data_IF_475972712880
#
_entry.id   IF_475972712880
#
_cell.length_a   1.000
_cell.length_b   1.000
_cell.length_c   1.000
_cell.angle_alpha   90.00
_cell.angle_beta   90.00
_cell.angle_gamma   90.00
#
_symmetry.space_group_name_H-M   'P 1'
#
loop_
_entity.id
_entity.type
_entity.pdbx_description
1 polymer ?
#
# COMPACT_ATOMS: atom_id res chain seq x y z
N UNK A 1 3.44 7.59 -3.52
CA UNK A 1 3.21 7.57 -1.26
C UNK A 1 2.15 8.18 -1.06
N UNK A 2 2.32 9.60 -1.30
CA UNK A 2 0.98 10.40 -0.83
C UNK A 2 -0.69 9.80 -0.67
N UNK A 3 -0.97 8.65 -1.76
CA UNK A 3 -2.34 8.18 -1.89
C UNK A 3 -2.28 7.26 -0.90
N UNK A 4 -1.75 6.39 -0.12
CA UNK A 4 -1.02 5.15 0.51
C UNK A 4 -1.60 6.01 1.87
N UNK A 5 -0.53 7.20 2.24
CA UNK A 5 -0.93 7.72 3.20
C UNK A 5 -2.43 8.10 3.83
N UNK A 6 -2.86 9.20 2.68
CA UNK A 6 -3.94 9.43 2.24
C UNK A 6 -5.60 8.61 2.84
N UNK A 7 -4.90 7.17 1.94
CA UNK A 7 -5.50 5.99 2.20
C UNK A 7 -5.60 5.84 3.79
N UNK A 8 -4.75 5.13 4.23
CA UNK A 8 -4.15 4.91 5.60
C UNK A 8 -5.34 5.91 6.92
N UNK A 9 -5.23 7.27 6.39
CA UNK A 9 -5.74 8.64 7.21
C UNK A 9 -7.48 8.43 7.21
N UNK A 10 -7.91 8.14 6.15
CA UNK A 10 -9.30 7.62 5.96
C UNK A 10 -9.87 6.69 6.45
N UNK A 11 -9.09 5.34 6.62
CA UNK A 11 -9.82 4.24 7.04
C UNK A 11 -9.46 4.22 8.91
N UNK A 12 -8.01 4.86 9.18
CA UNK A 12 -7.58 5.13 10.97
C UNK A 12 -8.63 5.85 11.29
N UNK A 13 -8.74 7.28 10.55
CA UNK A 13 -9.48 8.26 10.96
C UNK A 13 -11.30 7.35 11.60
N UNK A 14 -11.28 6.66 10.41
CA UNK A 14 -12.89 6.46 10.69
C UNK A 14 -12.91 5.26 12.09
N UNK A 15 -12.29 4.56 11.85
CA UNK A 15 -12.01 3.43 13.38
C UNK A 15 -12.38 4.49 14.67
N UNK A 16 -11.36 5.42 14.61
CA UNK A 16 -11.22 6.37 15.60
C UNK A 16 -12.43 7.21 16.19
N UNK A 17 -13.42 7.66 14.89
CA UNK A 17 -14.66 7.76 15.00
C UNK A 17 -16.17 6.77 15.32
N UNK A 18 -15.36 5.72 15.12
CA UNK A 18 -16.65 4.73 15.35
C UNK A 18 -16.41 3.86 16.41
N UNK A 19 -15.03 3.96 17.31
CA UNK A 19 -14.29 3.65 18.45
C UNK A 19 -13.76 4.57 18.91
N UNK A 20 -14.32 5.36 19.84
CA UNK A 20 -13.99 6.64 20.16
C UNK A 20 -13.12 6.45 21.65
N UNK A 21 -13.38 4.98 22.19
CA UNK A 21 -13.04 4.55 23.40
C UNK A 21 -11.82 3.75 23.25
N UNK A 22 -10.75 3.86 23.81
CA UNK A 22 -9.33 3.47 23.31
C UNK A 22 -9.56 1.53 23.56
N UNK A 23 -10.22 0.89 24.72
CA UNK A 23 -10.34 -0.32 25.01
C UNK A 23 -10.97 -0.84 23.66
N UNK A 24 -11.93 -0.42 23.14
CA UNK A 24 -12.97 -0.53 21.87
C UNK A 24 -12.02 -0.96 20.64
N UNK A 25 -11.03 -0.34 20.81
CA UNK A 25 -10.25 0.14 19.74
C UNK A 25 -9.16 -1.07 19.53
N UNK A 26 -8.73 -1.12 20.78
CA UNK A 26 -7.91 -2.71 21.07
C UNK A 26 -8.01 -3.85 21.22
N UNK A 27 -9.51 -3.93 21.19
CA UNK A 27 -10.53 -5.33 20.94
C UNK A 27 -10.80 -5.44 19.28
N UNK A 28 -10.36 -4.77 18.46
CA UNK A 28 -10.77 -4.84 17.23
C UNK A 28 -9.32 -4.80 16.41
N UNK A 29 -8.59 -6.47 16.71
CA UNK A 29 -7.58 -6.54 16.38
C UNK A 29 -6.97 -7.23 14.90
N UNK A 30 -8.08 -7.22 14.39
CA UNK A 30 -8.27 -7.70 13.02
C UNK A 30 -8.26 -6.18 12.29
N UNK A 31 -8.53 -4.99 12.59
CA UNK A 31 -8.67 -3.95 12.00
C UNK A 31 -7.42 -3.47 12.33
N UNK A 32 -7.04 -3.23 13.57
CA UNK A 32 -5.43 -2.81 13.31
C UNK A 32 -4.33 -3.61 13.24
N UNK A 33 -4.35 -4.99 13.06
CA UNK A 33 -3.52 -6.12 11.98
C UNK A 33 -3.59 -5.18 10.45
N UNK A 34 -4.71 -4.97 9.67
CA UNK A 34 -4.75 -4.07 8.81
C UNK A 34 -4.43 -2.80 8.57
N UNK A 35 -4.22 -2.21 9.32
CA UNK A 35 -3.77 -0.66 9.70
C UNK A 35 -2.03 -0.41 9.63
N UNK A 36 -1.85 -1.55 10.43
CA UNK A 36 -0.22 -2.05 10.74
C UNK A 36 0.42 -2.21 9.43
N UNK A 37 -0.56 -3.36 8.69
CA UNK A 37 0.03 -3.78 7.48
C UNK A 37 0.52 -2.59 6.37
N UNK A 38 -0.80 -1.97 6.24
CA UNK A 38 -0.95 -0.61 5.44
C UNK A 38 0.55 0.24 5.84
N UNK A 39 0.89 0.49 7.23
CA UNK A 39 1.85 1.16 7.39
C UNK A 39 3.39 1.00 7.27
N UNK A 40 3.05 -0.73 7.14
CA UNK A 40 4.49 -1.28 6.31
C UNK A 40 4.87 -1.60 5.18
N UNK A 41 3.47 -1.82 4.66
CA UNK A 41 3.89 -1.26 3.44
C UNK A 41 4.30 0.12 2.59
N UNK A 42 3.64 0.84 3.58
CA UNK A 42 4.25 2.64 3.21
C UNK A 42 5.51 2.63 3.51
N UNK A 43 5.62 2.09 4.86
CA UNK A 43 7.39 2.30 5.50
C UNK A 43 8.24 1.48 4.51
N UNK A 44 7.95 0.51 4.40
CA UNK A 44 9.20 -0.20 3.04
C UNK A 44 8.72 0.13 1.89
N UNK A 45 7.84 0.75 0.81
CA UNK A 45 7.95 1.66 0.01
C UNK A 45 8.60 2.95 0.07
N UNK A 46 8.52 3.85 1.09
CA UNK A 46 9.43 4.97 1.15
C UNK A 46 11.10 4.42 1.40
N UNK A 47 11.45 3.57 2.31
CA UNK A 47 12.50 3.49 2.79
C UNK A 47 13.29 2.49 1.11
N UNK A 48 12.36 1.57 0.08
CA UNK A 48 12.82 1.47 -1.21
C UNK A 48 13.29 2.93 -1.57
N UNK A 49 11.89 3.47 -1.95
CA UNK A 49 12.66 4.64 -2.93
C UNK A 49 13.55 4.97 -2.36
N UNK A 50 13.57 5.76 -1.62
CA UNK A 50 14.66 6.29 -0.62
C UNK A 50 16.74 5.89 -1.34
N UNK A 51 16.10 4.28 -0.78
CA UNK A 51 17.32 3.80 -1.60
C UNK A 51 18.10 3.67 -2.59
N UNK A 52 16.95 3.28 -3.35
CA UNK A 52 17.14 3.39 -4.76
C UNK A 52 17.46 4.54 -5.59
N UNK A 53 17.08 5.89 -5.31
CA UNK A 53 17.18 7.06 -5.18
C UNK A 53 18.70 7.63 -5.07
N UNK A 54 19.16 7.33 -3.82
CA UNK A 54 20.83 7.21 -2.85
C UNK A 54 21.56 6.49 -3.87
N UNK A 55 21.34 5.20 -4.24
CA UNK A 55 22.54 3.86 -4.15
C UNK A 55 21.68 2.84 -5.24
N UNK A 56 21.04 3.58 -5.74
CA UNK A 56 19.89 2.53 -6.94
C UNK A 56 20.83 2.33 -8.44
N UNK A 57 20.83 1.07 -8.62
CA UNK A 57 21.16 1.24 -10.50
C UNK A 57 19.62 0.89 -11.00
N UNK A 58 19.34 0.73 -12.45
CA UNK A 58 18.33 0.61 -12.86
C UNK A 58 17.58 -0.97 -12.81
N UNK A 59 18.35 -1.73 -11.90
CA UNK A 59 17.45 -3.29 -11.38
C UNK A 59 16.95 -2.92 -10.21
N UNK A 60 17.44 -2.06 -9.43
CA UNK A 60 16.77 -1.55 -7.74
C UNK A 60 15.93 -0.59 -8.02
N UNK A 61 15.78 0.29 -9.22
CA UNK A 61 14.80 0.51 -9.13
C UNK A 61 13.46 0.11 -10.02
N UNK A 62 13.82 -0.91 -10.86
CA UNK A 62 12.84 -1.96 -11.23
C UNK A 62 11.98 -2.58 -10.17
N UNK A 63 12.56 -3.02 -9.39
CA UNK A 63 12.28 -4.00 -7.98
C UNK A 63 11.23 -2.93 -7.32
N UNK A 64 11.83 -1.99 -6.80
CA UNK A 64 11.60 -1.07 -5.90
C UNK A 64 9.88 -0.15 -6.97
N UNK A 65 10.15 -0.06 -8.51
CA UNK A 65 8.58 0.21 -8.74
C UNK A 65 7.77 -0.87 -8.89
N UNK A 66 7.97 -2.22 -8.55
CA UNK A 66 7.24 -3.30 -9.04
C UNK A 66 6.82 -3.44 -6.88
N UNK A 67 7.06 -3.40 -6.30
CA UNK A 67 7.00 -3.43 -5.13
C UNK A 67 5.96 -2.33 -4.40
N UNK A 68 6.17 -1.24 -5.36
CA UNK A 68 5.67 0.49 -4.78
C UNK A 68 3.92 0.29 -5.46
N UNK A 69 4.15 -0.24 -6.59
CA UNK A 69 2.57 -0.42 -7.42
C UNK A 69 1.97 -1.71 -6.68
N UNK A 70 2.02 -2.50 -5.84
CA UNK A 70 1.96 -3.97 -5.41
C UNK A 70 1.61 -3.32 -4.14
N UNK A 71 2.57 -2.77 -3.30
CA UNK A 71 2.34 -1.46 -1.86
C UNK A 71 0.77 -1.46 -1.81
N UNK A 72 1.11 -0.27 -2.99
CA UNK A 72 -0.22 0.53 -3.31
C UNK A 72 -1.58 -0.08 -3.35
N UNK A 73 -1.57 -1.18 -4.07
CA UNK A 73 -2.95 -2.23 -4.46
C UNK A 73 -2.71 -2.65 -2.98
N UNK A 74 -2.17 -3.49 -2.42
CA UNK A 74 -2.83 -4.05 -1.32
C UNK A 74 -2.93 -3.52 0.09
N UNK A 75 -2.74 -1.87 0.09
CA UNK A 75 -3.05 -0.40 1.36
C UNK A 75 -4.13 -0.14 0.44
N UNK A 76 -4.92 0.01 -0.88
CA UNK A 76 -5.95 -0.20 -1.61
C UNK A 76 -7.07 -1.03 -0.42
N UNK A 77 -7.19 -2.51 -0.74
CA UNK A 77 -7.29 -3.70 -0.21
C UNK A 77 -7.84 -3.65 1.11
N UNK A 78 -6.83 -3.38 1.87
CA UNK A 78 -6.62 -3.38 3.71
C UNK A 78 -7.72 -1.94 3.39
N UNK A 79 -7.50 -1.09 2.98
CA UNK A 79 -8.66 0.21 3.48
C UNK A 79 -10.14 -0.18 3.08
N UNK A 80 -9.79 -0.75 2.46
CA UNK A 80 -11.67 -1.22 1.84
C UNK A 80 -11.88 -1.99 2.74
N UNK A 81 -11.57 -3.08 3.02
CA UNK A 81 -11.73 -4.23 4.41
C UNK A 81 -12.14 -3.82 5.59
N UNK A 82 -11.26 -2.31 6.17
CA UNK A 82 -11.48 -1.83 7.09
C UNK A 82 -12.55 -1.14 7.23
N UNK A 83 -12.69 -0.36 6.27
CA UNK A 83 -14.10 0.36 5.53
C UNK A 83 -15.44 -0.30 5.71
N UNK A 84 -15.61 -1.67 5.30
CA UNK A 84 -16.38 -2.27 5.06
C UNK A 84 -16.59 -3.19 6.47
N UNK A 85 -16.04 -3.23 7.20
CA UNK A 85 -16.18 -3.19 8.67
C UNK A 85 -17.04 -2.54 9.39
N UNK A 86 -16.66 -1.06 8.76
CA UNK A 86 -17.32 -0.05 10.04
C UNK A 86 -18.89 0.66 9.49
N UNK A 87 -18.54 0.74 7.89
CA UNK A 87 -19.99 1.16 6.86
C UNK A 87 -20.53 0.06 6.51
N UNK A 88 -21.62 0.79 6.09
CA UNK A 88 -22.56 0.15 5.14
C UNK A 88 -23.21 0.94 4.35
N UNK A 89 -23.96 0.54 3.25
CA UNK A 89 -24.72 0.86 2.72
C UNK A 89 -24.17 2.47 1.82
N UNK A 90 -24.55 3.35 1.77
CA UNK A 90 -24.30 4.71 1.19
C UNK A 90 -23.26 5.20 2.16
N UNK A 91 -23.18 5.16 2.90
CA UNK A 91 -21.84 5.66 3.31
C UNK A 91 -20.54 4.87 3.29
N UNK A 92 -20.80 3.52 2.80
CA UNK A 92 -19.68 2.71 2.44
C UNK A 92 -19.38 3.12 1.04
N UNK A 93 -20.48 3.12 0.42
CA UNK A 93 -20.17 3.59 -1.11
C UNK A 93 -19.23 5.31 -1.22
N UNK A 94 -19.61 5.96 -0.43
CA UNK A 94 -19.11 7.02 -0.18
C UNK A 94 -17.39 7.47 -0.31
N UNK A 95 -17.18 6.10 1.17
CA UNK A 95 -15.79 5.80 1.51
C UNK A 95 -15.05 5.29 0.07
N UNK A 96 -15.39 4.29 -0.47
CA UNK A 96 -15.09 3.63 -1.14
C UNK A 96 -14.93 4.46 -2.79
N UNK A 97 -15.74 5.31 -2.88
CA UNK A 97 -15.65 6.45 -3.90
C UNK A 97 -14.52 7.53 -3.84
N UNK A 98 -14.10 7.67 -2.21
CA UNK A 98 -13.00 8.51 -2.01
C UNK A 98 -11.98 7.18 -1.91
N UNK A 99 -11.61 6.34 -1.53
CA UNK A 99 -10.19 5.49 -1.93
C UNK A 99 -9.92 5.33 -3.45
N UNK A 100 -10.94 4.73 -4.23
CA UNK A 100 -11.02 5.10 -5.42
C UNK A 100 -10.12 6.67 -6.02
N UNK A 101 -10.53 7.61 -5.65
CA UNK A 101 -9.66 8.88 -6.40
C UNK A 101 -8.23 8.85 -5.44
N UNK A 102 -8.16 8.58 -4.39
CA UNK A 102 -6.51 8.10 -3.60
C UNK A 102 -5.82 7.39 -4.74
N UNK A 103 -6.60 6.28 -4.84
CA UNK A 103 -5.53 5.47 -5.50
C UNK A 103 -5.23 5.71 -7.10
N UNK A 104 -6.05 7.06 -7.50
CA UNK A 104 -5.99 7.04 -9.47
C UNK A 104 -4.95 7.32 -9.71
N UNK A 105 -3.69 8.55 -9.38
CA UNK A 105 -2.36 8.49 -9.46
C UNK A 105 -1.64 7.49 -9.87
N UNK A 106 -2.00 6.24 -8.78
CA UNK A 106 -1.49 5.10 -9.07
C UNK A 106 -1.87 4.50 -10.06
N UNK A 107 -2.91 4.43 -10.41
CA UNK A 107 -3.33 3.83 -11.35
C UNK A 107 -3.33 4.40 -12.99
N UNK A 108 -3.01 5.57 -12.99
CA UNK A 108 -2.65 6.44 -14.45
C UNK A 108 -0.63 6.59 -14.31
N UNK A 109 -0.32 6.05 -13.47
CA UNK A 109 0.93 5.74 -13.84
C UNK A 109 1.89 4.13 -13.28
N UNK A 110 0.87 3.41 -14.13
CA UNK A 110 1.00 1.66 -13.93
C UNK A 110 1.63 1.45 -14.48
N UNK A 111 3.33 0.46 -14.46
CA UNK A 111 4.30 0.34 -15.01
C UNK A 111 3.75 -1.34 -15.24
N UNK A 112 4.43 -1.38 -16.41
CA UNK A 112 3.98 -3.31 -17.08
C UNK A 112 5.16 -3.53 -15.75
N UNK A 113 4.21 -4.46 -14.86
CA UNK A 113 4.82 -6.01 -14.09
C UNK A 113 5.11 -6.43 -14.79
N UNK A 114 4.89 -7.59 -15.90
CA UNK A 114 5.08 -8.24 -16.52
C UNK A 114 6.93 -8.51 -17.16
N UNK A 115 6.83 -7.17 -17.60
CA UNK A 115 8.57 -6.61 -18.14
C UNK A 115 9.41 -6.64 -16.80
N UNK A 116 8.85 -5.49 -16.03
CA UNK A 116 9.76 -5.17 -14.73
C UNK A 116 9.80 -6.73 -14.03
N UNK A 117 9.42 -7.73 -14.00
CA UNK A 117 9.64 -8.74 -13.11
C UNK A 117 10.13 -9.47 -14.21
N UNK A 118 10.49 -10.11 -15.69
CA UNK A 118 11.15 -10.60 -16.62
C UNK A 118 13.02 -9.80 -16.29
N UNK A 119 12.72 -8.65 -16.58
CA UNK A 119 14.27 -7.76 -16.40
C UNK A 119 14.77 -8.35 -14.85
N UNK A 120 13.88 -8.22 -14.05
CA UNK A 120 14.81 -8.70 -12.27
C UNK A 120 14.86 -10.13 -12.95
N UNK A 121 14.01 -10.95 -13.30
CA UNK A 121 14.48 -12.41 -13.30
C UNK A 121 15.88 -12.47 -14.18
N UNK A 122 16.00 -11.86 -14.92
CA UNK A 122 16.67 -12.04 -15.79
C UNK A 122 18.28 -12.17 -15.34
N UNK A 123 18.32 -10.68 -14.31
CA UNK A 123 19.23 -10.22 -13.77
C UNK A 123 19.84 -11.06 -12.58
N UNK A 124 18.61 -12.61 -11.92
CA UNK A 124 18.84 -13.32 -11.02
C UNK A 124 19.50 -14.18 -11.71
N UNK A 125 18.63 -14.49 -12.63
CA UNK A 125 19.33 -16.04 -12.85
C UNK A 125 20.81 -15.84 -13.41
N UNK A 126 20.92 -14.79 -14.10
CA UNK A 126 23.14 -14.24 -14.48
C UNK A 126 23.52 -14.40 -13.03
N UNK A 127 22.97 -13.87 -12.14
CA UNK A 127 24.05 -14.02 -10.78
C UNK A 127 24.04 -15.12 -10.15
N UNK A 128 22.82 -15.68 -9.67
CA UNK A 128 22.85 -16.90 -9.39
C UNK A 128 22.52 -16.73 -7.54
N UNK A 129 22.70 -15.48 -7.44
CA UNK A 129 22.73 -15.44 -5.94
C UNK A 129 21.66 -13.71 -5.89
N UNK A 130 21.02 -13.51 -4.83
CA UNK A 130 20.75 -12.15 -4.35
C UNK A 130 21.37 -10.89 -5.06
N UNK A 131 21.39 -10.03 -5.77
CA UNK A 131 22.21 -9.24 -6.52
C UNK A 131 22.29 -7.51 -5.87
N UNK A 132 21.41 -7.51 -4.98
CA UNK A 132 21.25 -5.88 -4.32
C UNK A 132 22.37 -5.96 -3.20
#
# INVERSE_FOLDING_TARGET
MNGMKKMFFVAGGRVLEKFPVREKIIAQQEVLRRLSDMLILMYLAESGLLRAKEHGGEIQEAIVKLYVQNAAMECEKLAKEVLAFLEEGDMLKSYLGRLKRLARPLANNLVDPVSLQRKIADKLIESKKYFL
#
